data_IF_125370506945
#
_entry.id   IF_125370506945
#
_cell.length_a   1.000
_cell.length_b   1.000
_cell.length_c   1.000
_cell.angle_alpha   90.00
_cell.angle_beta   90.00
_cell.angle_gamma   90.00
#
_symmetry.space_group_name_H-M   'P 1'
#
loop_
_entity.id
_entity.type
_entity.pdbx_description
1 polymer ?
#
# COMPACT_ATOMS: atom_id res chain seq x y z
N UNK A 1 -20.58 -13.53 -12.75
CA UNK A 1 -20.30 -15.12 -12.41
C UNK A 1 -20.99 -14.60 -10.66
N UNK A 2 -21.66 -15.53 -10.04
CA UNK A 2 -22.32 -15.60 -8.69
C UNK A 2 -21.36 -15.84 -7.95
N UNK A 3 -20.48 -15.43 -7.05
CA UNK A 3 -19.74 -15.64 -6.31
C UNK A 3 -19.95 -16.04 -5.01
N UNK A 4 -19.47 -17.24 -4.55
CA UNK A 4 -19.78 -18.09 -3.73
C UNK A 4 -19.02 -16.73 -2.72
N UNK A 5 -19.94 -16.37 -1.09
CA UNK A 5 -19.50 -16.09 -0.06
C UNK A 5 -17.96 -16.64 0.55
N UNK A 6 -17.20 -15.85 0.90
CA UNK A 6 -16.39 -15.69 1.80
C UNK A 6 -16.26 -16.71 2.58
N UNK A 7 -15.08 -17.60 2.95
CA UNK A 7 -15.43 -18.38 4.78
C UNK A 7 -15.32 -17.84 5.40
N UNK A 8 -15.69 -17.66 6.62
CA UNK A 8 -15.52 -17.08 7.93
C UNK A 8 -14.68 -17.16 9.57
N UNK A 9 -13.94 -16.30 9.75
CA UNK A 9 -13.27 -16.13 10.20
C UNK A 9 -13.32 -16.20 11.97
N UNK A 10 -13.52 -16.78 12.78
CA UNK A 10 -14.55 -17.08 14.32
C UNK A 10 -13.99 -15.49 15.45
N UNK A 11 -12.83 -15.20 14.86
CA UNK A 11 -11.99 -13.60 15.54
C UNK A 11 -11.94 -12.99 14.02
N UNK A 12 -12.56 -11.24 14.34
CA UNK A 12 -12.20 -10.24 13.38
C UNK A 12 -10.97 -10.11 13.14
N UNK A 13 -10.46 -9.75 12.22
CA UNK A 13 -9.20 -9.15 12.03
C UNK A 13 -8.86 -7.57 13.01
N UNK A 14 -7.87 -7.52 13.41
CA UNK A 14 -7.16 -6.63 14.35
C UNK A 14 -5.98 -6.78 15.33
N UNK A 15 -6.28 -5.74 16.13
CA UNK A 15 -4.91 -5.95 17.24
C UNK A 15 -5.35 -6.28 18.26
N UNK A 16 -4.53 -6.99 18.86
CA UNK A 16 -4.40 -8.38 19.52
C UNK A 16 -3.09 -8.43 20.87
N UNK A 17 -3.76 -8.41 22.06
CA UNK A 17 -3.14 -8.48 23.23
C UNK A 17 -2.51 -10.05 24.04
N UNK A 18 -3.46 -10.99 23.37
CA UNK A 18 -3.81 -12.15 24.04
C UNK A 18 -3.98 -13.52 22.90
N UNK A 19 -3.18 -14.69 23.08
CA UNK A 19 -3.20 -15.47 21.89
C UNK A 19 -4.69 -15.96 22.19
N UNK A 20 -5.14 -16.58 20.67
CA UNK A 20 -6.85 -17.30 21.14
C UNK A 20 -6.45 -18.54 19.91
N UNK A 21 -7.95 -19.14 19.76
CA UNK A 21 -7.66 -19.85 18.55
C UNK A 21 -9.18 -19.53 17.76
N UNK A 22 -8.53 -19.18 16.58
CA UNK A 22 -8.90 -19.28 15.04
C UNK A 22 -9.74 -20.21 14.44
N UNK A 23 -10.94 -20.24 14.32
CA UNK A 23 -11.85 -21.21 13.53
C UNK A 23 -12.14 -20.39 12.53
N UNK A 24 -12.03 -21.62 11.13
CA UNK A 24 -12.74 -21.17 10.10
C UNK A 24 -13.90 -21.91 9.09
N UNK A 25 -14.64 -21.25 8.77
CA UNK A 25 -16.29 -22.19 8.42
C UNK A 25 -16.80 -21.58 7.51
N UNK A 26 -17.31 -22.75 6.26
CA UNK A 26 -17.84 -22.25 4.94
C UNK A 26 -19.53 -21.94 5.46
N UNK A 27 -20.17 -21.40 4.82
CA UNK A 27 -21.19 -20.89 5.18
C UNK A 27 -22.25 -22.39 4.22
N UNK A 28 -21.50 -22.73 3.38
CA UNK A 28 -21.71 -24.28 2.36
C UNK A 28 -21.67 -25.43 3.08
N UNK A 29 -22.80 -26.57 3.72
CA UNK A 29 -22.37 -27.72 4.36
C UNK A 29 -21.57 -28.61 3.72
N UNK A 30 -20.55 -29.35 4.15
CA UNK A 30 -19.95 -30.57 3.37
C UNK A 30 -18.66 -29.59 2.12
N UNK A 31 -18.65 -28.33 2.31
CA UNK A 31 -17.59 -27.65 1.53
C UNK A 31 -15.98 -27.94 2.22
N UNK A 32 -15.00 -28.43 1.47
CA UNK A 32 -13.65 -28.50 2.08
C UNK A 32 -13.03 -26.82 2.30
N UNK A 33 -12.40 -26.92 3.53
CA UNK A 33 -11.97 -25.29 3.82
C UNK A 33 -10.37 -25.32 3.39
N UNK A 34 -9.53 -24.64 2.80
CA UNK A 34 -8.52 -24.34 2.32
C UNK A 34 -7.62 -22.84 3.55
N UNK A 35 -6.33 -22.93 4.32
CA UNK A 35 -6.22 -21.89 4.20
C UNK A 35 -4.51 -21.56 4.10
N UNK A 36 -3.61 -20.33 4.10
CA UNK A 36 -2.54 -20.24 4.20
C UNK A 36 -2.25 -18.99 4.75
N UNK A 37 -0.95 -18.95 5.53
CA UNK A 37 -0.47 -18.32 6.52
C UNK A 37 0.81 -17.03 5.92
N UNK A 38 1.08 -17.27 4.37
CA UNK A 38 1.99 -16.90 4.02
C UNK A 38 2.05 -15.68 2.96
N UNK A 39 0.29 -15.33 2.47
CA UNK A 39 -0.07 -14.55 2.17
C UNK A 39 -0.63 -14.86 0.71
N UNK A 40 -0.11 -15.99 -0.29
CA UNK A 40 -0.38 -16.83 -0.82
C UNK A 40 -1.58 -17.53 -1.09
N UNK A 41 -2.28 -17.25 -2.23
CA UNK A 41 -3.35 -17.68 -2.85
C UNK A 41 -3.72 -18.93 -2.24
N UNK A 42 -5.07 -19.60 -1.15
CA UNK A 42 -4.87 -20.79 -0.47
C UNK A 42 -5.85 -21.62 -1.85
N UNK A 43 -6.18 -21.18 -2.63
CA UNK A 43 -6.63 -22.03 -3.44
C UNK A 43 -5.81 -22.40 -4.57
N UNK A 44 -4.80 -22.38 -4.31
CA UNK A 44 -3.22 -22.77 -5.11
C UNK A 44 -2.27 -23.59 -3.98
N UNK A 45 -2.18 -22.86 -2.96
CA UNK A 45 -0.83 -23.40 -1.97
C UNK A 45 -1.94 -23.47 -0.83
N UNK A 46 -3.15 -23.73 -0.88
CA UNK A 46 -3.68 -24.05 0.42
C UNK A 46 -2.90 -25.00 1.39
N UNK A 47 -3.30 -24.95 2.61
CA UNK A 47 -3.30 -26.17 3.45
C UNK A 47 -4.82 -26.28 3.86
N UNK A 48 -5.15 -27.69 3.95
CA UNK A 48 -6.37 -28.07 4.35
C UNK A 48 -6.20 -27.50 6.14
N UNK A 49 -7.95 -26.82 6.22
CA UNK A 49 -8.21 -26.68 7.65
C UNK A 49 -8.89 -28.40 8.09
N UNK A 50 -8.01 -28.48 9.21
CA UNK A 50 -8.30 -29.60 9.77
C UNK A 50 -9.09 -29.64 11.51
N UNK A 51 -9.54 -27.92 12.22
CA UNK A 51 -10.00 -27.77 13.51
C UNK A 51 -8.84 -26.26 13.37
N UNK A 52 -9.57 -25.74 14.74
CA UNK A 52 -8.91 -24.76 15.42
C UNK A 52 -7.50 -25.00 15.47
N UNK A 53 -6.88 -23.55 15.21
CA UNK A 53 -5.38 -23.21 15.83
C UNK A 53 -5.24 -22.29 16.44
N UNK A 54 -3.97 -21.90 16.92
CA UNK A 54 -3.66 -20.92 17.78
C UNK A 54 -2.97 -19.87 17.00
N UNK A 55 -3.56 -18.31 17.44
CA UNK A 55 -2.75 -17.25 17.10
C UNK A 55 -2.38 -16.75 18.28
N UNK A 56 -1.08 -16.66 18.59
CA UNK A 56 -0.43 -16.10 19.14
C UNK A 56 0.72 -14.88 19.31
N UNK A 57 1.05 -14.24 17.67
CA UNK A 57 1.91 -13.48 17.48
C UNK A 57 1.00 -12.78 16.01
N UNK A 58 2.00 -11.96 15.38
CA UNK A 58 1.45 -11.48 14.12
C UNK A 58 1.67 -12.17 12.88
N UNK A 59 -0.06 -12.53 12.55
CA UNK A 59 -0.42 -13.28 11.66
C UNK A 59 -1.15 -12.87 10.39
N UNK A 60 -1.06 -13.41 9.02
CA UNK A 60 -1.90 -12.84 7.99
C UNK A 60 -2.54 -14.64 7.89
N UNK A 61 -3.71 -14.24 7.33
CA UNK A 61 -4.57 -15.78 7.45
C UNK A 61 -5.16 -15.68 6.37
N UNK A 62 -5.42 -16.40 4.67
CA UNK A 62 -5.81 -16.17 3.73
C UNK A 62 -6.28 -17.61 3.68
N UNK A 63 -7.98 -17.61 3.27
CA UNK A 63 -8.97 -19.01 2.92
C UNK A 63 -9.98 -18.55 2.25
N UNK A 64 -10.22 -19.94 1.45
CA UNK A 64 -11.19 -20.00 0.14
C UNK A 64 -11.51 -21.21 0.67
N UNK A 65 -13.00 -21.88 0.11
CA UNK A 65 -13.38 -23.26 0.29
C UNK A 65 -14.10 -23.78 -1.16
N UNK A 66 -13.74 -25.04 -1.06
CA UNK A 66 -13.99 -25.41 -2.83
C UNK A 66 -15.50 -26.58 -2.07
N UNK A 67 -16.34 -26.18 -3.06
CA UNK A 67 -17.64 -26.81 -2.99
C UNK A 67 -17.73 -27.91 -4.43
N UNK A 68 -18.48 -28.77 -4.20
CA UNK A 68 -18.36 -29.76 -5.09
C UNK A 68 -17.57 -30.08 -6.06
N UNK A 69 -16.04 -29.99 -5.68
CA UNK A 69 -14.72 -30.06 -6.14
C UNK A 69 -14.19 -29.57 -6.99
N UNK A 70 -15.38 -28.18 -7.60
CA UNK A 70 -15.24 -27.51 -8.75
C UNK A 70 -15.13 -26.13 -8.74
N UNK A 71 -16.36 -25.71 -7.60
CA UNK A 71 -15.91 -24.35 -7.40
C UNK A 71 -15.61 -24.12 -5.97
N UNK A 72 -14.72 -22.62 -6.33
CA UNK A 72 -14.16 -22.05 -5.09
C UNK A 72 -14.98 -20.66 -4.66
N UNK A 73 -14.86 -20.24 -3.31
CA UNK A 73 -15.23 -18.94 -3.05
C UNK A 73 -14.23 -18.30 -3.46
N UNK A 74 -15.01 -17.20 -3.32
CA UNK A 74 -14.05 -15.65 -2.34
C UNK A 74 -12.81 -16.26 -1.66
N UNK A 75 -11.60 -15.27 -1.62
CA UNK A 75 -10.80 -15.23 -0.87
C UNK A 75 -11.45 -14.62 0.80
N UNK A 76 -10.98 -14.99 1.44
CA UNK A 76 -11.05 -13.99 3.16
C UNK A 76 -9.51 -13.89 4.05
N UNK A 77 -8.95 -12.36 3.64
CA UNK A 77 -8.05 -12.52 4.12
C UNK A 77 -8.74 -11.81 5.60
N UNK A 78 -7.49 -11.91 6.64
CA UNK A 78 -7.49 -11.05 8.16
C UNK A 78 -5.98 -10.88 8.45
N UNK A 79 -5.90 -9.92 8.95
CA UNK A 79 -4.50 -9.61 9.49
C UNK A 79 -4.95 -9.48 10.97
N UNK A 80 -3.78 -10.20 11.82
CA UNK A 80 -3.87 -10.27 13.29
C UNK A 80 -2.22 -9.55 13.57
N UNK A 81 -2.95 -8.35 14.61
CA UNK A 81 -1.79 -7.73 15.02
C UNK A 81 -1.15 -8.21 16.37
N UNK A 82 -0.33 -8.43 16.29
CA UNK A 82 0.48 -8.27 17.83
C UNK A 82 1.24 -7.14 18.44
N UNK A 83 1.25 -6.46 19.14
CA UNK A 83 2.17 -5.18 18.61
C UNK A 83 3.70 -5.90 19.33
N UNK A 84 3.63 -7.15 20.99
CA UNK A 84 4.89 -7.59 20.88
C UNK A 84 5.58 -8.34 20.07
N UNK A 85 4.89 -8.59 18.75
CA UNK A 85 5.48 -9.28 17.48
C UNK A 85 6.40 -8.44 17.17
N UNK A 86 6.25 -7.36 16.93
CA UNK A 86 7.27 -6.00 16.34
C UNK A 86 8.39 -6.01 17.67
N UNK A 87 8.64 -6.51 18.66
CA UNK A 87 10.05 -6.12 19.46
C UNK A 87 10.98 -7.68 18.83
N UNK A 88 10.40 -8.96 17.81
CA UNK A 88 11.56 -9.27 17.81
C UNK A 88 11.31 -9.52 16.27
N UNK A 89 10.83 -8.66 14.94
CA UNK A 89 10.72 -8.76 14.10
C UNK A 89 12.35 -8.95 13.35
N UNK A 90 12.28 -9.52 13.16
CA UNK A 90 14.35 -9.98 12.34
C UNK A 90 14.29 -10.19 10.95
N UNK A 91 15.81 -9.67 10.27
CA UNK A 91 16.11 -9.17 9.04
C UNK A 91 15.96 -10.40 8.15
N UNK A 92 15.48 -11.77 8.69
CA UNK A 92 15.90 -12.57 7.62
C UNK A 92 14.00 -13.39 7.73
N UNK A 93 12.89 -12.96 7.51
CA UNK A 93 11.61 -13.16 7.28
C UNK A 93 12.17 -14.74 6.23
N UNK A 94 11.17 -15.94 6.88
CA UNK A 94 11.09 -17.57 5.96
C UNK A 94 10.99 -17.06 4.33
N UNK A 95 11.75 -17.38 3.47
CA UNK A 95 10.95 -17.21 2.44
C UNK A 95 10.86 -16.21 1.52
N UNK A 96 11.61 -15.11 2.10
CA UNK A 96 11.85 -13.55 1.49
C UNK A 96 12.91 -13.10 0.83
N UNK A 97 13.57 -12.49 -0.15
CA UNK A 97 14.62 -12.45 -0.50
C UNK A 97 16.01 -11.57 0.53
N UNK A 98 17.09 -11.82 0.17
CA UNK A 98 18.02 -11.01 0.83
C UNK A 98 18.69 -9.60 0.45
N UNK A 99 17.89 -9.67 -0.89
CA UNK A 99 17.88 -7.86 -1.56
C UNK A 99 16.85 -7.72 -1.93
N UNK A 100 16.40 -6.22 -2.48
CA UNK A 100 15.73 -5.29 -2.76
C UNK A 100 15.93 -5.56 -4.61
N UNK A 101 16.48 -5.84 -5.58
CA UNK A 101 16.92 -5.72 -6.65
C UNK A 101 18.17 -4.80 -7.07
N UNK A 102 18.24 -4.39 -8.01
CA UNK A 102 20.15 -4.11 -8.53
C UNK A 102 19.27 -2.19 -8.43
N UNK A 103 20.59 -1.33 -7.99
CA UNK A 103 20.45 0.21 -8.20
C UNK A 103 20.46 0.19 -9.29
N UNK A 104 19.99 1.67 -9.78
CA UNK A 104 19.42 2.50 -11.17
C UNK A 104 20.43 2.97 -11.59
N UNK A 105 20.82 3.72 -11.23
CA UNK A 105 22.08 4.71 -10.86
C UNK A 105 23.51 4.81 -10.63
N UNK A 106 23.54 3.62 -9.79
CA UNK A 106 24.91 3.13 -9.41
C UNK A 106 24.84 1.99 -9.14
N UNK A 107 26.41 1.29 -9.24
CA UNK A 107 26.38 -0.15 -9.18
C UNK A 107 26.26 -0.60 -7.76
N UNK A 108 25.81 -1.87 -7.93
CA UNK A 108 25.36 -2.61 -6.34
C UNK A 108 23.89 -2.83 -6.79
N UNK A 109 23.48 -3.28 -5.52
CA UNK A 109 22.13 -3.96 -5.23
C UNK A 109 21.75 -3.43 -3.66
N UNK A 110 20.20 -2.75 -4.24
CA UNK A 110 19.69 -2.84 -2.63
C UNK A 110 19.85 -3.96 -1.28
N UNK A 111 20.02 -3.88 -0.06
CA UNK A 111 19.81 -4.86 0.65
C UNK A 111 18.84 -4.76 1.16
N UNK A 112 18.09 -6.04 1.38
CA UNK A 112 17.11 -6.23 2.36
C UNK A 112 17.39 -6.05 3.28
N UNK A 113 16.08 -4.51 4.23
CA UNK A 113 16.10 -4.84 5.64
C UNK A 113 14.14 -4.40 6.07
N UNK A 114 14.44 -5.56 6.82
CA UNK A 114 12.93 -6.35 6.92
C UNK A 114 13.02 -6.02 8.77
N UNK A 115 14.01 -5.82 9.44
CA UNK A 115 14.06 -5.68 10.34
C UNK A 115 13.36 -4.25 11.24
N UNK A 116 12.96 -4.36 12.61
CA UNK A 116 13.18 -3.28 13.20
C UNK A 116 14.17 -3.18 14.00
N UNK A 117 15.11 -2.34 14.44
CA UNK A 117 15.82 -1.24 14.66
C UNK A 117 16.13 -2.68 16.26
N UNK A 118 17.02 -3.65 16.44
CA UNK A 118 17.16 -4.15 17.69
C UNK A 118 17.90 -2.86 18.76
N UNK A 119 18.67 -2.20 18.53
CA UNK A 119 19.14 -1.48 19.45
C UNK A 119 17.80 -0.16 20.09
N UNK A 120 16.78 -0.05 19.40
CA UNK A 120 15.68 0.49 19.96
C UNK A 120 14.57 -0.47 20.25
N UNK A 121 14.37 -1.73 19.88
CA UNK A 121 13.38 -2.43 20.22
C UNK A 121 13.56 -3.48 21.54
N UNK A 122 15.07 -3.94 21.70
CA UNK A 122 15.67 -4.21 22.77
C UNK A 122 15.90 -3.12 23.75
N UNK A 123 15.91 -1.97 23.88
CA UNK A 123 15.71 -0.64 24.74
C UNK A 123 15.33 -0.81 25.81
N UNK A 124 15.41 -0.61 27.15
CA UNK A 124 14.75 -0.83 28.42
C UNK A 124 13.56 0.52 28.20
N UNK A 125 13.84 1.63 28.23
CA UNK A 125 13.25 2.76 27.47
C UNK A 125 12.31 2.69 26.27
N UNK A 126 12.90 2.30 25.48
CA UNK A 126 12.29 2.31 24.14
C UNK A 126 11.21 1.59 23.53
N UNK A 127 11.12 0.26 23.81
CA UNK A 127 10.79 -1.24 23.39
C UNK A 127 8.80 -1.20 24.00
N UNK A 128 8.69 -0.32 25.30
CA UNK A 128 7.19 0.07 25.50
C UNK A 128 6.70 1.23 24.41
N UNK A 129 7.51 2.39 24.19
CA UNK A 129 6.95 3.24 23.07
C UNK A 129 6.65 1.95 21.93
N UNK A 130 7.41 1.65 21.35
CA UNK A 130 7.63 0.97 20.14
C UNK A 130 6.23 0.42 20.19
N UNK A 131 5.46 -0.28 21.26
CA UNK A 131 4.45 -1.36 21.20
C UNK A 131 2.79 -0.62 21.86
N UNK A 132 3.50 0.69 22.64
CA UNK A 132 2.34 2.10 22.30
C UNK A 132 2.02 2.43 21.20
N UNK A 133 3.11 3.07 20.67
CA UNK A 133 3.13 3.41 19.86
C UNK A 133 2.57 3.18 18.16
N UNK A 134 2.88 1.75 17.55
CA UNK A 134 2.01 1.08 17.00
C UNK A 134 0.54 1.24 16.71
N UNK A 135 0.12 1.88 17.93
CA UNK A 135 -1.64 1.70 18.15
C UNK A 135 -2.09 2.61 18.02
N UNK A 136 -1.61 3.90 17.77
CA UNK A 136 -1.94 5.39 18.14
C UNK A 136 -2.11 5.29 16.66
N UNK A 137 -1.75 4.94 15.31
CA UNK A 137 -2.40 5.75 14.42
C UNK A 137 -3.16 4.31 13.44
N UNK A 138 -4.04 4.57 12.56
CA UNK A 138 -4.84 3.44 11.82
C UNK A 138 -3.08 2.56 11.32
N UNK A 139 -3.74 1.24 11.29
CA UNK A 139 -3.34 0.38 10.79
C UNK A 139 -3.62 -0.18 9.59
N UNK A 140 -2.78 -0.23 7.95
CA UNK A 140 -2.55 -0.35 6.67
C UNK A 140 -2.13 -1.97 6.86
N UNK A 141 -2.86 -2.93 6.82
CA UNK A 141 -2.26 -4.50 6.22
C UNK A 141 -2.67 -4.65 4.70
N UNK A 142 -1.67 -4.97 4.10
CA UNK A 142 -1.45 -5.50 2.10
C UNK A 142 -0.81 -6.82 2.58
N UNK A 143 -1.97 -7.92 1.97
CA UNK A 143 -1.51 -9.19 1.90
C UNK A 143 -1.94 -9.79 0.43
N UNK A 144 -0.33 -10.13 0.55
CA UNK A 144 -0.85 -10.65 -0.92
C UNK A 144 1.01 -11.82 -1.70
N UNK A 145 0.56 -12.34 -2.18
CA UNK A 145 1.80 -13.64 -2.51
C UNK A 145 3.19 -13.22 -2.21
N UNK A 146 3.90 -13.26 -1.59
CA UNK A 146 5.26 -12.50 -1.73
C UNK A 146 6.15 -12.44 -3.20
N UNK A 147 5.42 -13.60 -4.18
CA UNK A 147 6.09 -13.12 -5.75
C UNK A 147 5.56 -11.57 -6.36
N UNK A 148 4.67 -11.39 -6.11
CA UNK A 148 4.20 -9.69 -6.51
C UNK A 148 4.81 -8.82 -5.97
N UNK A 149 5.77 -8.94 -4.44
CA UNK A 149 6.87 -8.23 -4.37
C UNK A 149 7.85 -8.21 -4.96
N UNK A 150 8.32 -9.40 -4.03
CA UNK A 150 9.91 -10.06 -4.64
C UNK A 150 10.03 -11.22 -5.26
N UNK A 151 9.38 -11.11 -6.79
CA UNK A 151 9.53 -11.83 -7.57
C UNK A 151 11.07 -11.68 -8.76
N UNK A 152 12.32 -12.14 -8.55
CA UNK A 152 13.41 -11.76 -9.17
C UNK A 152 12.83 -11.81 -10.93
N UNK A 153 12.42 -12.42 -11.24
CA UNK A 153 11.94 -12.96 -12.95
C UNK A 153 11.35 -11.38 -13.37
N UNK A 154 12.32 -11.04 -14.60
CA UNK A 154 11.58 -9.79 -15.01
C UNK A 154 10.52 -9.89 -15.89
N UNK A 155 9.20 -10.03 -15.60
CA UNK A 155 7.73 -10.21 -16.00
C UNK A 155 6.89 -9.46 -15.63
N UNK A 156 6.16 -9.28 -16.62
CA UNK A 156 4.84 -8.18 -16.70
C UNK A 156 3.67 -8.21 -15.82
N UNK A 157 3.70 -9.97 -15.54
CA UNK A 157 2.09 -10.24 -14.74
C UNK A 157 2.96 -10.82 -13.15
N UNK A 158 4.22 -11.34 -13.61
CA UNK A 158 4.93 -11.61 -11.95
C UNK A 158 5.76 -11.74 -11.37
N UNK A 159 6.66 -11.22 -12.15
CA UNK A 159 7.75 -10.12 -11.53
C UNK A 159 7.23 -8.85 -10.31
N UNK A 160 8.18 -9.12 -8.75
CA UNK A 160 7.95 -8.32 -8.43
C UNK A 160 8.24 -7.03 -8.12
N UNK A 161 7.09 -6.08 -7.81
CA UNK A 161 7.39 -4.68 -7.56
C UNK A 161 8.22 -3.85 -7.00
N UNK A 162 8.57 -4.86 -5.98
CA UNK A 162 9.91 -4.50 -5.19
C UNK A 162 11.02 -4.97 -6.06
N UNK A 163 10.82 -5.52 -7.06
CA UNK A 163 12.47 -5.43 -6.97
C UNK A 163 12.72 -5.01 -8.66
N UNK A 164 11.61 -4.43 -9.33
CA UNK A 164 11.35 -4.20 -11.27
C UNK A 164 10.62 -2.72 -10.70
N UNK A 165 11.30 -1.96 -9.96
CA UNK A 165 10.62 -0.35 -9.33
C UNK A 165 10.01 -0.02 -10.77
N UNK A 166 10.34 -0.48 -12.06
CA UNK A 166 9.90 1.25 -12.89
C UNK A 166 10.69 2.35 -12.60
N UNK A 167 11.72 2.50 -12.45
CA UNK A 167 12.64 3.78 -11.69
C UNK A 167 12.57 4.21 -13.23
N UNK A 168 13.01 5.88 -12.59
CA UNK A 168 12.55 6.95 -14.28
C UNK A 168 14.10 7.18 -14.77
N UNK A 169 14.93 6.39 -14.24
CA UNK A 169 16.51 6.35 -15.45
C UNK A 169 16.94 5.10 -15.44
N UNK A 170 15.85 4.09 -15.31
CA UNK A 170 16.49 2.57 -15.63
C UNK A 170 15.76 1.92 -17.08
N UNK A 171 15.51 0.99 -17.29
CA UNK A 171 15.08 0.18 -18.49
C UNK A 171 13.65 0.29 -18.87
N UNK A 172 13.08 0.88 -17.51
CA UNK A 172 11.40 1.54 -17.36
C UNK A 172 11.00 0.09 -16.58
N UNK A 173 11.50 -1.19 -16.80
CA UNK A 173 11.02 -2.60 -16.49
C UNK A 173 10.27 -2.22 -14.95
N UNK A 174 8.94 -2.90 -14.78
CA UNK A 174 8.23 -2.75 -13.66
C UNK A 174 7.35 -1.47 -13.90
N UNK A 175 7.26 -0.60 -14.89
CA UNK A 175 7.05 1.17 -15.17
C UNK A 175 5.12 0.91 -15.14
N UNK A 176 4.46 1.26 -14.33
CA UNK A 176 2.69 0.57 -14.77
C UNK A 176 2.41 -0.56 -14.12
N UNK A 177 3.66 -1.68 -13.64
CA UNK A 177 3.25 -2.87 -13.34
C UNK A 177 2.28 -2.97 -12.41
N UNK A 178 1.22 -3.88 -11.99
CA UNK A 178 0.01 -3.50 -10.96
C UNK A 178 0.17 -5.45 -10.39
N UNK A 179 -0.49 -5.63 -9.10
CA UNK A 179 0.26 -6.40 -8.41
C UNK A 179 -1.73 -6.72 -7.78
N UNK A 180 -2.39 -8.49 -7.47
CA UNK A 180 -3.50 -8.25 -6.82
C UNK A 180 -2.84 -8.09 -5.14
N UNK A 181 -3.82 -7.42 -4.47
CA UNK A 181 -3.49 -7.41 -3.46
C UNK A 181 -4.88 -7.32 -1.88
N UNK A 182 -4.74 -7.67 -1.39
CA UNK A 182 -5.63 -7.97 -0.36
C UNK A 182 -5.14 -6.07 1.20
N UNK A 183 -6.08 -5.56 0.85
CA UNK A 183 -6.06 -3.73 1.46
C UNK A 183 -7.01 -3.82 2.81
N UNK A 184 -6.16 -4.09 4.06
CA UNK A 184 -6.50 -3.86 5.14
C UNK A 184 -6.62 -2.46 6.27
N UNK A 185 -7.60 -2.25 6.67
CA UNK A 185 -7.69 -0.69 7.41
C UNK A 185 -8.25 -0.83 8.55
N UNK A 186 -7.42 -0.74 10.01
CA UNK A 186 -7.38 -0.94 11.14
C UNK A 186 -7.61 -0.11 11.84
N UNK A 187 -8.66 0.21 12.62
CA UNK A 187 -8.25 1.08 13.69
C UNK A 187 -8.17 2.47 14.22
N UNK A 188 -7.40 2.62 14.67
CA UNK A 188 -6.93 4.45 14.84
C UNK A 188 -8.62 4.95 15.45
N UNK A 189 -8.18 6.33 15.09
CA UNK A 189 -9.80 7.09 16.00
C UNK A 189 -11.07 6.79 15.44
N UNK A 190 -11.14 7.00 14.35
CA UNK A 190 -12.29 6.67 12.84
C UNK A 190 -12.88 5.00 13.62
N UNK A 191 -11.61 4.01 14.35
CA UNK A 191 -12.69 2.33 14.24
C UNK A 191 -11.86 1.77 13.15
N UNK A 192 -11.44 1.83 12.57
CA UNK A 192 -11.59 1.47 11.00
C UNK A 192 -11.87 -0.07 10.92
N UNK A 193 -12.73 -0.73 10.68
CA UNK A 193 -12.83 -2.13 10.11
C UNK A 193 -12.80 -2.50 8.33
N UNK A 194 -12.09 -2.24 7.97
CA UNK A 194 -12.24 -2.51 5.90
C UNK A 194 -11.05 -3.53 5.87
N UNK A 195 -11.98 -4.74 5.39
CA UNK A 195 -10.69 -5.44 3.96
C UNK A 195 -11.86 -5.38 2.74
N UNK A 196 -10.79 -5.38 1.89
CA UNK A 196 -10.96 -5.31 0.37
C UNK A 196 -9.96 -5.13 -0.15
N UNK A 197 -9.87 -6.32 -1.49
CA UNK A 197 -9.33 -6.45 -2.60
C UNK A 197 -8.80 -5.48 -3.21
N UNK A 198 -7.70 -4.86 -4.13
CA UNK A 198 -7.45 -4.23 -4.66
C UNK A 198 -6.01 -4.34 -5.62
N UNK A 199 -5.98 -3.42 -6.44
CA UNK A 199 -4.73 -3.46 -7.28
C UNK A 199 -3.52 -2.30 -6.45
N UNK A 200 -2.56 -2.77 -6.35
CA UNK A 200 -1.08 -2.21 -6.23
C UNK A 200 -0.40 -2.04 -6.94
N UNK A 201 0.75 -1.19 -7.12
CA UNK A 201 1.75 -0.50 -7.97
C UNK A 201 2.43 0.39 -7.47
N UNK A 202 3.54 0.84 -7.45
CA UNK A 202 4.86 1.68 -6.93
C UNK A 202 4.73 3.26 -7.40
N UNK A 203 4.45 3.98 -6.62
CA UNK A 203 4.22 5.18 -6.62
C UNK A 203 5.55 6.04 -6.80
N UNK A 204 5.38 7.29 -7.38
CA UNK A 204 6.22 8.63 -7.28
C UNK A 204 7.32 7.88 -8.48
N UNK A 205 8.71 9.05 -8.74
CA UNK A 205 9.38 9.07 -9.53
C UNK A 205 10.99 8.55 -8.68
N UNK A 206 11.63 9.67 -8.19
CA UNK A 206 12.85 9.16 -7.83
C UNK A 206 13.03 8.59 -6.02
N UNK A 207 11.59 8.81 -5.78
CA UNK A 207 11.37 7.19 -4.88
C UNK A 207 11.35 6.03 -4.81
N UNK A 208 11.48 5.58 -6.19
CA UNK A 208 11.52 4.41 -6.34
C UNK A 208 13.10 4.14 -7.11
N UNK A 209 13.61 4.45 -6.67
CA UNK A 209 15.38 4.89 -6.66
C UNK A 209 15.81 3.71 -5.26
N UNK A 210 15.77 2.45 -5.23
CA UNK A 210 16.16 1.44 -4.66
C UNK A 210 17.62 2.33 -3.56
N UNK A 211 18.48 2.66 -3.93
CA UNK A 211 19.90 3.71 -3.66
C UNK A 211 19.15 4.92 -2.76
N UNK A 212 18.46 5.47 -3.15
CA UNK A 212 17.93 6.88 -2.79
C UNK A 212 16.87 6.98 -1.68
N UNK A 213 15.62 5.81 -2.01
CA UNK A 213 14.76 5.09 -1.42
C UNK A 213 14.48 3.75 -1.17
N UNK A 214 15.03 2.85 -0.12
CA UNK A 214 14.62 1.83 -0.10
C UNK A 214 13.23 1.20 0.18
N UNK A 215 13.03 2.36 0.75
CA UNK A 215 11.18 2.25 1.50
C UNK A 215 10.34 3.23 0.04
N UNK A 216 9.87 2.23 -0.66
CA UNK A 216 9.34 2.58 -1.67
C UNK A 216 7.60 2.83 -1.31
N UNK A 217 7.00 4.16 -1.63
CA UNK A 217 5.59 4.36 -1.68
C UNK A 217 4.96 3.80 -2.72
N UNK A 218 3.31 3.44 -2.28
CA UNK A 218 2.56 2.60 -3.07
C UNK A 218 1.04 3.52 -3.53
N UNK A 219 0.77 2.51 -5.00
CA UNK A 219 -1.07 3.47 -4.70
C UNK A 219 -1.39 2.39 -5.07
N UNK A 220 -2.40 2.20 -4.34
CA UNK A 220 -3.95 1.58 -4.23
C UNK A 220 -4.79 1.62 -5.52
N UNK A 221 -5.52 0.87 -6.32
CA UNK A 221 -6.32 0.96 -7.15
C UNK A 221 -7.22 0.26 -7.12
N UNK A 222 -8.71 1.00 -7.28
CA UNK A 222 -10.15 0.54 -6.91
C UNK A 222 -10.36 -0.31 -8.46
N UNK A 223 -10.28 -1.16 -8.97
CA UNK A 223 -10.59 -1.62 -10.51
C UNK A 223 -11.14 -2.87 -10.74
N UNK A 224 -12.38 -3.45 -11.50
CA UNK A 224 -13.52 -4.82 -11.27
C UNK A 224 -11.99 -5.57 -11.55
N UNK A 225 -11.55 -5.42 -11.99
CA UNK A 225 -10.45 -6.91 -12.62
C UNK A 225 -9.41 -7.46 -11.08
N UNK A 226 -9.86 -6.60 -10.05
CA UNK A 226 -9.17 -6.88 -8.63
C UNK A 226 -9.52 -6.54 -7.76
N UNK A 227 -11.35 -6.22 -7.69
CA UNK A 227 -12.08 -5.99 -6.17
C UNK A 227 -12.92 -5.16 -6.99
N UNK A 228 -13.57 -4.20 -5.88
CA UNK A 228 -14.63 -3.50 -6.32
C UNK A 228 -14.08 -1.95 -7.97
N UNK A 229 -14.94 -2.03 -8.10
CA UNK A 229 -14.14 -0.18 -9.21
C UNK A 229 -14.08 1.17 -8.03
N UNK A 230 -14.73 1.14 -7.64
CA UNK A 230 -14.73 2.20 -6.87
C UNK A 230 -14.78 1.85 -5.13
N UNK A 231 -13.90 2.11 -4.31
CA UNK A 231 -13.70 1.79 -2.86
C UNK A 231 -15.22 3.09 -2.30
N UNK A 232 -15.91 2.21 -1.39
CA UNK A 232 -17.10 3.49 -0.97
C UNK A 232 -16.64 2.75 0.78
N UNK A 233 -15.91 3.81 1.30
CA UNK A 233 -15.61 4.03 2.62
C UNK A 233 -15.03 4.72 3.28
N UNK A 234 -15.23 5.44 4.12
CA UNK A 234 -15.01 6.81 4.99
C UNK A 234 -14.00 6.69 5.47
N UNK A 235 -12.69 7.13 4.48
CA UNK A 235 -11.23 6.81 4.94
C UNK A 235 -10.93 7.71 5.67
N UNK A 236 -11.02 9.05 5.60
CA UNK A 236 -10.51 10.22 6.15
C UNK A 236 -11.51 10.70 6.72
N UNK A 237 -12.43 9.75 7.85
CA UNK A 237 -13.87 9.77 8.65
C UNK A 237 -15.30 10.92 7.47
N UNK A 238 -16.38 10.75 8.36
CA UNK A 238 -17.63 11.05 8.07
C UNK A 238 -17.32 12.75 6.95
N UNK A 239 -16.95 13.15 7.28
CA UNK A 239 -16.32 14.55 6.70
C UNK A 239 -15.25 14.90 5.53
N UNK A 240 -15.07 14.08 5.14
CA UNK A 240 -14.11 13.65 3.79
C UNK A 240 -14.78 12.64 3.17
N UNK A 241 -14.22 12.64 1.59
CA UNK A 241 -14.22 12.06 0.18
C UNK A 241 -15.08 10.22 0.70
N UNK A 242 -16.06 9.93 0.15
CA UNK A 242 -16.78 8.87 0.74
C UNK A 242 -16.52 7.50 -0.27
N UNK A 243 -15.85 8.02 -1.57
CA UNK A 243 -15.66 7.11 -2.23
C UNK A 243 -13.96 7.61 -3.17
N UNK A 244 -13.53 6.08 -3.30
CA UNK A 244 -12.44 6.59 -3.90
C UNK A 244 -12.28 5.45 -5.34
N UNK A 245 -11.49 5.99 -6.50
CA UNK A 245 -10.71 5.09 -7.61
C UNK A 245 -9.16 4.58 -6.95
N UNK A 246 -9.04 5.51 -6.42
CA UNK A 246 -7.12 5.19 -5.59
C UNK A 246 -7.02 6.15 -4.44
N UNK A 247 -5.84 5.48 -3.76
CA UNK A 247 -5.17 6.18 -2.55
C UNK A 247 -3.94 6.04 -3.04
N UNK A 248 -3.19 6.67 -2.02
CA UNK A 248 -2.04 6.64 -2.54
C UNK A 248 -1.57 6.31 -0.82
N UNK A 249 -0.25 5.08 -0.52
CA UNK A 249 0.86 5.06 0.38
C UNK A 249 2.25 5.91 -0.05
N UNK A 250 2.24 7.25 0.46
CA UNK A 250 3.49 7.73 0.40
C UNK A 250 4.46 7.59 1.40
N UNK A 251 5.53 7.17 1.03
CA UNK A 251 6.83 7.44 1.82
C UNK A 251 7.05 9.30 2.11
N UNK A 252 8.06 9.18 2.88
CA UNK A 252 8.53 10.61 2.92
C UNK A 252 10.07 10.60 2.35
N UNK A 253 9.97 10.96 1.26
CA UNK A 253 11.35 10.79 0.36
C UNK A 253 12.04 12.23 0.90
N UNK A 254 11.67 13.12 0.56
CA UNK A 254 12.62 14.38 0.71
C UNK A 254 12.50 14.96 2.56
N UNK A 255 13.70 15.19 2.62
CA UNK A 255 14.14 15.41 4.29
C UNK A 255 13.33 14.40 5.01
N UNK A 256 13.66 13.44 5.35
CA UNK A 256 13.63 11.74 5.76
C UNK A 256 15.20 11.53 6.08
N UNK A 257 14.93 10.46 7.19
CA UNK A 257 15.74 9.67 7.61
C UNK A 257 16.35 8.92 7.06
N UNK A 258 15.70 8.40 5.51
CA UNK A 258 15.95 7.18 4.96
C UNK A 258 16.55 8.16 3.60
N UNK A 259 16.62 9.45 3.59
CA UNK A 259 16.27 9.89 2.28
C UNK A 259 18.50 9.61 2.10
N UNK A 260 18.94 9.30 0.95
CA UNK A 260 20.50 9.04 1.00
C UNK A 260 21.48 10.45 0.86
N UNK A 261 20.89 11.20 0.99
CA UNK A 261 21.42 12.99 0.98
C UNK A 261 21.79 13.05 2.52
N UNK A 262 22.76 13.16 3.21
CA UNK A 262 22.59 13.16 4.60
C UNK A 262 22.14 14.43 5.14
N UNK A 263 22.77 15.92 4.74
CA UNK A 263 21.79 16.85 4.97
C UNK A 263 20.32 17.49 5.10
N UNK A 264 19.26 16.26 3.90
CA UNK A 264 18.20 16.09 3.71
C UNK A 264 18.09 15.61 4.68
N UNK A 265 18.66 14.39 5.54
CA UNK A 265 18.31 13.52 6.46
C UNK A 265 18.20 14.17 7.75
N UNK A 266 19.33 14.90 8.04
CA UNK A 266 19.28 16.14 9.21
C UNK A 266 18.52 17.06 9.87
N UNK A 267 17.49 16.73 8.53
CA UNK A 267 16.40 18.20 8.66
C UNK A 267 14.61 17.44 8.63
N UNK A 268 14.72 15.92 8.97
CA UNK A 268 13.50 15.29 8.92
C UNK A 268 11.96 15.79 10.10
N UNK A 269 11.22 15.93 9.76
CA UNK A 269 10.32 16.87 9.62
C UNK A 269 9.63 15.54 9.93
N UNK A 270 8.78 15.13 8.61
CA UNK A 270 7.71 14.23 8.78
C UNK A 270 6.45 15.43 8.27
N UNK A 271 6.42 16.01 8.89
CA UNK A 271 5.12 17.14 9.34
C UNK A 271 5.06 18.22 8.10
N UNK A 272 5.78 18.42 6.88
CA UNK A 272 6.06 19.77 6.16
C UNK A 272 4.37 18.91 5.44
N UNK A 273 4.39 18.35 5.03
CA UNK A 273 3.41 17.93 3.73
C UNK A 273 1.62 18.46 4.37
N UNK A 274 1.39 17.48 5.37
CA UNK A 274 0.54 17.58 6.09
C UNK A 274 -0.01 19.03 6.66
N UNK A 275 1.19 20.01 7.11
CA UNK A 275 0.90 21.11 7.81
C UNK A 275 0.79 22.09 6.66
N UNK A 276 1.09 21.93 5.31
CA UNK A 276 0.77 22.49 4.55
C UNK A 276 -0.54 22.16 3.40
N UNK A 277 -0.77 21.28 3.58
CA UNK A 277 -2.05 20.88 3.23
C UNK A 277 -3.19 20.87 4.74
N UNK A 278 -2.99 21.27 5.60
CA UNK A 278 -3.83 21.81 6.69
C UNK A 278 -3.46 23.29 6.81
N UNK A 279 -2.59 24.05 6.48
CA UNK A 279 -2.66 25.09 5.95
C UNK A 279 -3.52 25.96 4.59
N UNK A 280 -3.74 25.33 3.88
CA UNK A 280 -4.85 25.53 2.75
C UNK A 280 -5.99 25.03 2.79
N UNK A 281 -6.30 24.48 3.60
CA UNK A 281 -7.48 23.89 3.77
C UNK A 281 -8.17 25.27 4.58
N UNK A 282 -7.10 25.54 5.63
CA UNK A 282 -7.40 26.62 6.36
C UNK A 282 -8.09 28.23 5.93
N UNK A 283 -7.18 28.15 4.48
CA UNK A 283 -7.45 29.22 3.88
C UNK A 283 -8.35 29.03 2.49
N UNK A 284 -9.13 27.81 2.81
CA UNK A 284 -10.72 27.93 2.53
C UNK A 284 -10.55 26.80 0.70
N UNK A 285 -9.45 26.41 0.25
CA UNK A 285 -8.83 25.56 -0.74
C UNK A 285 -9.49 24.25 -0.32
N UNK A 286 -9.52 23.60 -1.22
CA UNK A 286 -9.46 21.79 -1.33
C UNK A 286 -8.48 21.34 -1.30
N UNK A 287 -8.21 20.12 -0.52
CA UNK A 287 -7.02 19.57 -0.14
C UNK A 287 -7.10 17.86 -0.30
N UNK A 288 -6.13 17.45 -0.92
CA UNK A 288 -6.39 15.85 -0.71
C UNK A 288 -6.11 15.59 0.84
N UNK A 289 -6.83 15.01 1.23
CA UNK A 289 -7.11 14.65 2.64
C UNK A 289 -5.88 13.47 3.17
N UNK A 290 -5.15 14.06 4.23
CA UNK A 290 -4.29 12.18 4.62
C UNK A 290 -4.03 12.29 5.98
N UNK A 291 -3.30 11.07 5.96
CA UNK A 291 -3.37 11.19 7.81
C UNK A 291 -2.35 10.03 7.61
N UNK A 292 -1.48 9.38 8.69
CA UNK A 292 -0.51 8.86 8.75
C UNK A 292 -1.03 7.62 9.38
N UNK A 293 -0.53 6.81 9.12
CA UNK A 293 -0.62 5.06 9.09
C UNK A 293 0.42 4.28 9.51
N UNK A 294 0.54 2.79 10.32
CA UNK A 294 1.57 1.99 9.95
C UNK A 294 1.29 1.32 8.51
N UNK A 295 1.97 0.67 8.22
CA UNK A 295 2.04 -0.36 7.37
C UNK A 295 2.56 -1.39 7.60
N UNK A 296 1.99 -1.95 7.35
CA UNK A 296 2.41 -3.97 7.30
C UNK A 296 1.88 -4.98 5.72
N UNK A 297 3.47 -5.42 5.37
CA UNK A 297 3.45 -6.13 4.15
C UNK A 297 3.37 -7.86 4.65
N UNK A 298 2.25 -8.41 4.22
CA UNK A 298 2.69 -10.28 4.87
C UNK A 298 2.45 -10.22 5.65
N UNK A 299 2.26 -9.22 7.11
CA UNK A 299 2.36 -9.51 8.63
C UNK A 299 3.82 -8.62 9.02
N UNK A 300 4.42 -8.51 8.13
CA UNK A 300 5.88 -7.88 8.70
C UNK A 300 5.43 -6.06 8.62
N UNK A 301 5.84 -5.25 9.79
CA UNK A 301 6.00 -4.39 9.83
C UNK A 301 6.77 -3.46 8.77
N UNK A 302 6.58 -1.99 8.05
CA UNK A 302 7.23 -1.56 7.04
C UNK A 302 7.35 -0.10 7.35
N UNK A 303 7.02 0.23 8.62
CA UNK A 303 6.94 1.66 9.22
C UNK A 303 5.65 2.60 8.98
N UNK A 304 6.06 3.77 9.12
CA UNK A 304 4.97 4.48 9.04
C UNK A 304 4.84 5.37 7.64
N UNK A 305 3.69 5.56 7.04
CA UNK A 305 3.38 5.71 5.73
C UNK A 305 2.47 7.20 5.55
N UNK A 306 2.35 8.06 4.99
CA UNK A 306 1.34 9.24 4.85
C UNK A 306 0.18 8.08 3.50
N UNK A 307 -0.94 7.75 4.05
CA UNK A 307 -2.18 7.78 3.38
C UNK A 307 -2.61 9.19 2.98
N UNK A 308 -3.15 9.21 1.54
CA UNK A 308 -4.05 10.35 0.93
C UNK A 308 -4.35 9.87 -0.12
N UNK A 309 -5.30 10.85 -0.16
CA UNK A 309 -5.85 10.71 -1.79
C UNK A 309 -5.29 10.48 -2.88
N UNK A 310 -5.13 10.51 -3.96
CA UNK A 310 -4.59 10.86 -5.05
C UNK A 310 -5.62 11.61 -5.72
N UNK A 311 -4.73 12.78 -6.30
CA UNK A 311 -4.86 14.10 -7.07
C UNK A 311 -4.81 13.30 -8.48
N UNK A 312 -6.52 13.19 -8.86
CA UNK A 312 -6.93 12.67 -10.47
C UNK A 312 -7.97 13.30 -10.62
N UNK A 313 -8.52 13.14 -11.81
CA UNK A 313 -10.04 13.07 -12.29
C UNK A 313 -11.16 13.22 -11.16
N UNK A 314 -11.29 11.86 -10.68
CA UNK A 314 -12.03 11.77 -9.27
C UNK A 314 -11.83 12.63 -8.19
N UNK A 315 -10.70 12.83 -8.10
CA UNK A 315 -10.50 14.56 -7.04
C UNK A 315 -10.94 15.42 -7.24
N UNK A 316 -10.73 15.68 -8.40
CA UNK A 316 -11.26 17.25 -9.27
C UNK A 316 -13.12 17.13 -9.29
N UNK A 317 -13.41 16.03 -9.87
CA UNK A 317 -14.54 16.13 -9.92
C UNK A 317 -15.44 16.02 -8.77
N UNK A 318 -15.25 15.35 -7.66
CA UNK A 318 -15.45 15.50 -6.55
C UNK A 318 -15.58 16.65 -5.71
N UNK A 319 -14.00 17.74 -5.68
CA UNK A 319 -13.76 18.91 -4.88
C UNK A 319 -14.32 20.28 -5.74
N UNK A 320 -14.28 20.01 -6.74
CA UNK A 320 -14.53 21.01 -7.75
C UNK A 320 -16.04 21.24 -8.64
N UNK A 321 -16.27 19.69 -9.07
CA UNK A 321 -17.85 19.27 -9.68
C UNK A 321 -17.75 18.94 -10.93
N UNK A 322 -18.70 18.73 -11.96
CA UNK A 322 -18.45 18.05 -12.82
C UNK A 322 -18.36 16.40 -12.98
N UNK A 323 -18.08 15.98 -14.11
CA UNK A 323 -17.58 14.35 -13.86
C UNK A 323 -16.04 14.51 -14.21
N UNK A 324 -15.77 12.70 -14.00
CA UNK A 324 -14.36 12.71 -14.89
C UNK A 324 -13.96 12.85 -15.49
N UNK A 325 -14.99 13.08 -16.60
CA UNK A 325 -14.37 13.08 -18.02
C UNK A 325 -14.26 15.02 -18.42
N UNK A 326 -14.62 15.98 -16.86
CA UNK A 326 -14.57 17.43 -17.62
C UNK A 326 -13.17 17.70 -17.15
N UNK A 327 -12.23 16.83 -16.78
CA UNK A 327 -10.42 16.89 -16.06
C UNK A 327 -9.70 16.81 -16.83
N UNK A 328 -8.87 17.00 -17.52
CA UNK A 328 -7.60 16.42 -18.03
C UNK A 328 -6.57 16.79 -16.75
N UNK A 329 -5.81 15.73 -16.40
CA UNK A 329 -4.90 16.04 -15.54
C UNK A 329 -3.86 15.18 -16.06
N UNK A 330 -2.89 16.28 -15.88
CA UNK A 330 -1.39 16.28 -16.47
C UNK A 330 -0.43 15.98 -15.49
N UNK A 331 0.66 15.13 -15.87
CA UNK A 331 1.99 15.33 -15.32
C UNK A 331 3.13 15.63 -15.70
N UNK A 332 4.35 16.31 -15.32
CA UNK A 332 5.40 16.47 -15.77
C UNK A 332 6.46 15.47 -16.29
N UNK A 333 6.62 15.20 -17.17
CA UNK A 333 7.89 13.95 -17.81
C UNK A 333 9.16 14.85 -17.50
N UNK A 334 10.03 15.18 -16.91
CA UNK A 334 11.84 15.60 -17.00
C UNK A 334 12.24 15.74 -15.79
N UNK A 335 13.84 15.22 -15.56
CA UNK A 335 14.64 15.47 -14.95
C UNK A 335 14.50 17.04 -14.73
N UNK A 336 15.83 17.48 -13.43
CA UNK A 336 15.89 18.97 -13.76
C UNK A 336 16.49 18.94 -15.13
N UNK A 337 16.58 20.38 -15.59
CA UNK A 337 16.88 21.05 -16.55
C UNK A 337 16.27 20.59 -17.94
N UNK A 338 15.68 20.26 -17.94
CA UNK A 338 14.93 19.72 -19.24
C UNK A 338 13.24 20.52 -19.43
N UNK A 339 12.97 20.48 -20.84
CA UNK A 339 11.80 20.87 -21.44
C UNK A 339 10.37 19.71 -21.01
N UNK A 340 10.29 20.51 -20.06
CA UNK A 340 8.69 19.79 -19.01
C UNK A 340 7.75 19.54 -20.20
N UNK A 341 7.50 18.33 -21.12
CA UNK A 341 6.39 18.08 -21.45
C UNK A 341 5.20 17.96 -20.63
N UNK A 342 4.05 18.05 -20.63
CA UNK A 342 3.13 18.11 -19.93
C UNK A 342 2.56 16.57 -20.69
N UNK A 343 2.10 15.36 -19.87
CA UNK A 343 2.25 14.42 -19.97
C UNK A 343 0.39 14.53 -19.62
N UNK A 344 -0.43 13.75 -20.17
CA UNK A 344 -1.93 13.44 -19.65
C UNK A 344 -1.33 12.06 -19.03
N UNK A 345 -2.24 12.08 -18.13
CA UNK A 345 -2.48 10.71 -17.11
C UNK A 345 -4.00 10.38 -17.27
N UNK A 346 -4.60 11.37 -17.28
CA UNK A 346 -6.38 11.50 -16.94
C UNK A 346 -6.47 12.44 -18.60
N UNK A 347 -7.25 12.04 -19.11
CA UNK A 347 -8.07 13.12 -20.56
C UNK A 347 -7.12 13.10 -21.58
N UNK A 348 -6.81 14.34 -22.45
CA UNK A 348 -6.48 14.85 -23.31
C UNK A 348 -5.17 15.78 -22.49
N UNK A 349 -4.43 16.18 -24.07
CA UNK A 349 -3.44 17.77 -23.41
C UNK A 349 -3.97 19.15 -24.36
N UNK A 350 -5.08 18.88 -25.03
CA UNK A 350 -5.44 19.85 -26.17
C UNK A 350 -5.69 21.18 -25.80
N UNK A 351 -6.59 20.98 -24.35
CA UNK A 351 -6.64 22.68 -23.86
C UNK A 351 -5.28 22.46 -22.97
N UNK A 352 -4.56 21.66 -22.52
CA UNK A 352 -3.28 22.61 -22.03
C UNK A 352 -2.47 23.18 -23.31
N UNK A 353 -2.30 22.63 -24.10
CA UNK A 353 -1.58 22.69 -25.51
C UNK A 353 -2.26 24.53 -26.07
N UNK A 354 -3.63 24.47 -25.95
CA UNK A 354 -4.19 25.84 -26.21
C UNK A 354 -4.14 26.79 -25.30
N UNK A 355 -4.26 26.39 -24.04
CA UNK A 355 -3.49 27.50 -23.34
C UNK A 355 -2.42 27.91 -23.13
N UNK A 356 -1.32 26.89 -23.20
CA UNK A 356 0.08 27.39 -23.55
C UNK A 356 0.44 28.52 -24.34
N UNK A 357 -0.23 28.09 -26.12
CA UNK A 357 0.00 28.54 -26.80
C UNK A 357 -0.71 30.02 -26.98
N UNK A 358 -1.90 30.47 -25.72
CA UNK A 358 -2.23 31.71 -25.94
C UNK A 358 -0.94 32.21 -24.97
N UNK A 359 -0.28 31.76 -24.22
CA UNK A 359 0.47 32.48 -23.38
C UNK A 359 1.75 32.21 -23.95
N UNK A 360 2.47 31.61 -24.93
CA UNK A 360 3.24 32.15 -25.63
C UNK A 360 3.08 33.49 -27.15
N UNK A 361 2.15 33.37 -27.41
CA UNK A 361 1.45 34.17 -28.01
C UNK A 361 1.20 35.41 -27.63
N UNK A 362 1.66 35.86 -26.31
CA UNK A 362 1.68 37.24 -25.53
C UNK A 362 3.04 37.95 -26.32
N UNK A 363 3.25 38.98 -26.33
CA UNK A 363 4.17 40.34 -26.81
C UNK A 363 4.98 40.28 -25.42
N UNK A 364 6.19 40.29 -25.62
CA UNK A 364 6.89 40.27 -23.99
C UNK A 364 6.91 41.63 -23.56
#
# INVERSE_FOLDING_TARGET
MTYAEAPEFSVPHGIYNATFRLSITSPIPGATVYFTDDGSDPREKGILYDGPFSISRTSVIRSAYLHSDTVWSDVKTATYIFPKSLLTQGNKPYGYPTYWGKYCEISGTAIADYEMDPEITGHETYSTYVTEGITTLPIVSLVTDKGNFFNNVADEKTGGIYIFTGCPVGDGTGRGWERPVSFELIGGEENHDLTVDCCIKLHGGHGRLPEKNPKHAFRLHFKSEYGPKKLKYPVFGDRGPQKFNALVLRTFFGYSWQHWDSNQRNKAQYTRDLWARATQAKMGDPISKAQYVHLYLNGMYWGMYNLCERVNDDFCAQNFGGSEEDWDVTEVDGGAGQYHAAIPTYGTIDAWNAMADLIYDLPN
#
